data_IF_867175984839
#
_entry.id   IF_867175984839
#
_cell.length_a   1.000
_cell.length_b   1.000
_cell.length_c   1.000
_cell.angle_alpha   90.00
_cell.angle_beta   90.00
_cell.angle_gamma   90.00
#
_symmetry.space_group_name_H-M   'P 1'
#
loop_
_entity.id
_entity.type
_entity.pdbx_description
1 polymer ?
#
# COMPACT_ATOMS: atom_id res chain seq x y z
N UNK A 1 20.53 -4.80 -19.96
CA UNK A 1 21.77 -5.34 -19.68
C UNK A 1 21.98 -5.40 -18.13
N UNK A 2 22.12 -6.60 -16.88
CA UNK A 2 21.93 -6.66 -15.81
C UNK A 2 23.13 -6.25 -15.11
N UNK A 3 23.20 -5.68 -14.14
CA UNK A 3 24.62 -4.74 -13.24
C UNK A 3 24.82 -5.40 -12.60
N UNK A 4 25.38 -5.80 -11.47
CA UNK A 4 25.83 -6.83 -10.14
C UNK A 4 26.82 -5.44 -9.82
N UNK A 5 26.82 -4.63 -8.88
CA UNK A 5 27.77 -4.39 -7.83
C UNK A 5 27.91 -4.57 -6.40
N UNK A 6 29.01 -4.54 -5.71
CA UNK A 6 29.44 -4.30 -4.49
C UNK A 6 28.26 -3.23 -3.75
N UNK A 7 27.61 -3.34 -2.40
CA UNK A 7 27.10 -2.44 -1.93
C UNK A 7 28.06 -1.65 -0.72
N UNK A 8 27.69 -0.34 -0.82
CA UNK A 8 28.83 0.76 -0.64
C UNK A 8 28.07 1.24 0.71
N UNK A 9 27.55 0.51 1.27
CA UNK A 9 26.98 0.77 3.11
C UNK A 9 27.02 -0.25 3.17
N UNK A 10 26.83 -0.26 4.91
CA UNK A 10 27.04 -1.35 5.98
C UNK A 10 25.70 -1.99 6.03
N UNK A 11 25.84 -3.36 6.34
CA UNK A 11 24.59 -4.39 6.81
C UNK A 11 23.69 -3.18 7.53
N UNK A 12 22.49 -2.94 8.09
CA UNK A 12 21.51 -2.00 9.14
C UNK A 12 22.22 -2.43 10.49
N UNK A 13 22.15 -4.02 10.22
CA UNK A 13 22.35 -4.53 12.01
C UNK A 13 23.92 -3.90 12.50
N UNK A 14 24.79 -3.41 11.21
CA UNK A 14 26.66 -2.98 11.35
C UNK A 14 26.64 -1.63 11.90
N UNK A 15 25.59 -1.01 11.93
CA UNK A 15 25.45 0.33 11.74
C UNK A 15 25.72 1.44 12.84
N UNK A 16 26.40 2.50 13.28
CA UNK A 16 26.67 2.43 14.62
C UNK A 16 25.51 3.44 15.10
N UNK A 17 24.24 3.60 14.22
CA UNK A 17 22.82 4.26 14.83
C UNK A 17 21.67 3.30 14.92
N UNK A 18 20.64 3.52 16.20
CA UNK A 18 20.14 2.61 16.34
C UNK A 18 19.10 2.71 15.04
N UNK A 19 18.46 1.52 14.53
CA UNK A 19 17.46 1.04 13.57
C UNK A 19 15.85 1.51 14.18
N UNK A 20 15.49 2.50 13.45
CA UNK A 20 13.44 2.24 14.02
C UNK A 20 13.12 1.54 12.65
N UNK A 21 11.98 1.18 12.21
CA UNK A 21 10.75 0.63 12.08
C UNK A 21 9.69 1.01 12.45
N UNK A 22 8.88 1.23 11.78
CA UNK A 22 7.62 1.57 11.43
C UNK A 22 6.15 0.58 10.53
N UNK A 23 5.22 0.34 10.93
CA UNK A 23 4.13 -0.71 10.32
C UNK A 23 2.36 0.09 10.58
N UNK A 24 2.49 0.56 10.14
CA UNK A 24 0.96 0.52 9.83
C UNK A 24 0.10 -0.66 9.76
N UNK A 25 -0.52 -0.50 10.47
CA UNK A 25 -1.76 -1.65 10.67
C UNK A 25 -2.96 -1.46 9.71
N UNK A 26 -3.57 -2.81 9.57
CA UNK A 26 -4.63 -2.80 8.15
C UNK A 26 -5.59 -1.97 9.00
N UNK A 27 -5.96 -1.55 9.70
CA UNK A 27 -7.00 -0.69 10.11
C UNK A 27 -6.74 1.09 10.20
N UNK A 28 -5.20 1.32 9.70
CA UNK A 28 -4.59 2.47 9.64
C UNK A 28 -5.21 3.43 8.62
N UNK A 29 -5.85 4.43 8.39
CA UNK A 29 -6.00 5.17 7.22
C UNK A 29 -5.45 5.34 5.89
N UNK A 30 -4.57 5.13 6.01
CA UNK A 30 -3.17 4.96 5.22
C UNK A 30 -3.66 3.66 4.72
N UNK A 31 -3.18 2.90 5.50
CA UNK A 31 -3.27 1.42 4.83
C UNK A 31 -4.90 1.09 4.17
N UNK A 32 -5.56 1.38 4.90
CA UNK A 32 -7.11 1.58 4.07
C UNK A 32 -7.44 1.84 2.50
N UNK A 33 -6.25 3.19 2.40
CA UNK A 33 -6.30 3.92 1.04
C UNK A 33 -5.86 3.31 0.42
N UNK A 34 -4.67 2.24 0.66
CA UNK A 34 -3.66 1.73 -0.43
C UNK A 34 -4.43 0.12 -0.69
N UNK A 35 -5.24 -0.34 0.50
CA UNK A 35 -6.13 -1.74 0.17
C UNK A 35 -6.85 -1.52 -1.00
N UNK A 36 -7.81 -0.27 -0.64
CA UNK A 36 -9.03 0.01 -1.45
C UNK A 36 -8.23 0.37 -2.87
N UNK A 37 -7.57 1.27 -2.94
CA UNK A 37 -6.42 1.56 -4.27
C UNK A 37 -6.14 0.38 -5.16
N UNK A 38 -5.47 -0.59 -4.12
CA UNK A 38 -5.47 -2.07 -4.99
C UNK A 38 -6.16 -2.84 -5.11
N UNK A 39 -7.55 -3.00 -4.73
CA UNK A 39 -8.85 -3.61 -4.65
C UNK A 39 -9.75 -3.08 -5.85
N UNK A 40 -9.33 -1.61 -6.30
CA UNK A 40 -10.15 -1.13 -7.57
C UNK A 40 -9.52 -1.45 -8.40
N UNK A 41 -7.69 -1.35 -8.14
CA UNK A 41 -7.28 -1.71 -9.52
C UNK A 41 -7.49 -3.41 -10.07
N UNK A 42 -7.84 -4.05 -9.56
CA UNK A 42 -7.73 -5.82 -9.93
C UNK A 42 -9.12 -6.13 -9.63
N UNK A 43 -10.01 -5.74 -9.21
CA UNK A 43 -11.32 -5.43 -9.89
C UNK A 43 -11.33 -4.64 -11.27
N UNK A 44 -10.95 -3.89 -11.67
CA UNK A 44 -10.59 -3.27 -12.96
C UNK A 44 -10.09 -4.09 -13.82
N UNK A 45 -8.79 -4.56 -13.70
CA UNK A 45 -8.43 -5.97 -14.32
C UNK A 45 -8.52 -6.51 -14.78
N UNK A 46 -10.06 -7.71 -13.70
CA UNK A 46 -10.77 -8.65 -13.49
C UNK A 46 -11.64 -8.08 -14.67
N UNK A 47 -12.50 -6.83 -14.39
CA UNK A 47 -13.78 -6.58 -15.57
C UNK A 47 -12.83 -6.30 -16.87
N UNK A 48 -12.04 -5.69 -17.29
CA UNK A 48 -11.79 -5.34 -18.54
C UNK A 48 -11.04 -7.11 -19.64
N UNK A 49 -10.92 -7.61 -18.91
CA UNK A 49 -9.92 -8.68 -19.31
C UNK A 49 -11.34 -9.80 -19.45
N UNK A 50 -12.55 -10.03 -18.62
CA UNK A 50 -13.92 -10.63 -18.67
C UNK A 50 -14.30 -9.86 -19.81
N UNK A 51 -14.65 -8.53 -19.87
CA UNK A 51 -15.74 -7.61 -20.78
C UNK A 51 -14.95 -7.75 -22.04
N UNK A 52 -13.56 -7.57 -22.25
CA UNK A 52 -13.20 -7.30 -23.73
C UNK A 52 -11.57 -8.01 -23.95
N UNK A 53 -11.17 -9.19 -23.19
CA UNK A 53 -10.67 -10.26 -23.14
C UNK A 53 -8.93 -9.33 -23.53
N UNK A 54 -8.86 -8.12 -22.60
CA UNK A 54 -7.24 -7.54 -22.62
C UNK A 54 -7.20 -6.38 -21.49
N UNK A 55 -6.79 -6.18 -20.77
CA UNK A 55 -6.58 -4.66 -19.82
C UNK A 55 -6.27 -3.53 -20.72
N UNK A 56 -6.94 -2.89 -19.92
CA UNK A 56 -6.85 -1.42 -20.42
C UNK A 56 -6.20 -0.65 -19.43
N UNK A 57 -5.36 0.75 -20.04
CA UNK A 57 -4.77 1.24 -19.04
C UNK A 57 -5.36 1.89 -18.26
N UNK A 58 -5.37 1.89 -16.85
CA UNK A 58 -5.68 2.50 -15.83
C UNK A 58 -4.76 2.45 -14.72
N UNK A 59 -4.60 3.55 -13.56
CA UNK A 59 -3.77 3.98 -12.58
C UNK A 59 -4.63 4.11 -11.24
N UNK A 60 -4.74 3.54 -10.48
CA UNK A 60 -5.90 3.25 -9.12
C UNK A 60 -5.22 3.76 -8.26
N UNK A 61 -4.21 4.58 -8.06
CA UNK A 61 -2.87 4.99 -6.65
C UNK A 61 -3.20 6.13 -6.16
N UNK A 62 -4.56 6.81 -6.25
CA UNK A 62 -4.46 8.05 -5.52
C UNK A 62 -6.25 7.79 -4.96
N UNK A 63 -6.01 7.73 -3.37
CA UNK A 63 -7.01 7.58 -2.65
C UNK A 63 -7.08 8.86 -1.45
N UNK A 64 -8.07 9.27 -1.27
CA UNK A 64 -8.46 9.96 0.18
C UNK A 64 -9.67 9.62 0.79
N UNK A 65 -9.21 9.38 2.00
CA UNK A 65 -10.51 8.91 3.24
C UNK A 65 -9.93 10.05 3.64
N UNK A 66 -11.48 10.58 3.96
CA UNK A 66 -11.72 11.55 4.54
C UNK A 66 -12.32 11.45 5.94
N UNK A 67 -12.09 11.60 7.40
CA UNK A 67 -12.21 11.00 8.50
C UNK A 67 -13.66 11.21 9.02
N UNK A 68 -14.65 10.50 9.26
CA UNK A 68 -16.09 10.84 9.44
C UNK A 68 -15.78 11.37 11.46
N UNK A 69 -17.09 11.24 11.82
CA UNK A 69 -17.16 11.79 13.70
C UNK A 69 -17.89 9.94 14.04
N UNK A 70 -17.15 9.60 15.53
CA UNK A 70 -18.14 8.98 15.95
C UNK A 70 -18.04 9.32 17.35
N UNK A 71 -19.14 8.98 18.30
CA UNK A 71 -19.33 8.94 19.47
C UNK A 71 -19.09 7.65 20.11
N UNK A 72 -18.01 7.47 20.79
CA UNK A 72 -17.54 5.98 21.20
C UNK A 72 -18.73 6.65 22.75
N UNK A 73 -19.12 4.83 22.62
CA UNK A 73 -20.27 4.23 23.94
C UNK A 73 -19.12 3.44 24.33
N UNK A 74 -19.21 3.46 25.53
CA UNK A 74 -18.88 2.35 26.14
C UNK A 74 -19.89 1.34 26.48
N UNK A 75 -20.34 0.23 25.78
CA UNK A 75 -21.17 -0.62 26.70
C UNK A 75 -20.28 -0.89 28.13
N UNK A 76 -21.72 -1.17 29.10
CA UNK A 76 -21.60 -2.18 30.22
C UNK A 76 -20.40 -2.99 30.06
#
# INVERSE_FOLDING_TARGET
MLKINKADFLPIEQTDFPELAERKGIGHPDSVCDAAADACSRALCKYYFETFGRYYHHNVDKAALVGGISVYRSTP
#
